data_IF_650322890971
#
_entry.id   IF_650322890971
#
_cell.length_a   1.000
_cell.length_b   1.000
_cell.length_c   1.000
_cell.angle_alpha   90.00
_cell.angle_beta   90.00
_cell.angle_gamma   90.00
#
_symmetry.space_group_name_H-M   'P 1'
#
loop_
_entity.id
_entity.type
_entity.pdbx_description
1 polymer ?
#
# COMPACT_ATOMS: atom_id res chain seq x y z
N UNK A 1 -11.09 -20.94 19.31
CA UNK A 1 -10.44 -19.60 19.60
C UNK A 1 -10.11 -18.47 18.94
N UNK A 2 -11.09 -17.61 18.75
CA UNK A 2 -10.50 -16.81 17.37
C UNK A 2 -9.32 -15.76 17.53
N UNK A 3 -7.76 -16.25 17.06
CA UNK A 3 -6.82 -15.45 17.46
C UNK A 3 -6.80 -14.13 17.21
N UNK A 4 -6.60 -12.96 17.44
CA UNK A 4 -6.59 -11.46 17.40
C UNK A 4 -5.28 -11.46 16.14
N UNK A 5 -5.38 -10.83 15.23
CA UNK A 5 -4.15 -10.66 14.49
C UNK A 5 -3.32 -10.19 14.81
N UNK A 6 -1.81 -10.27 14.75
CA UNK A 6 -0.20 -9.73 15.35
C UNK A 6 -0.14 -8.89 14.15
N UNK A 7 -0.16 -7.47 13.91
CA UNK A 7 0.53 -7.23 12.71
C UNK A 7 1.99 -6.53 12.96
N UNK A 8 2.99 -7.43 12.28
CA UNK A 8 4.58 -7.01 12.49
C UNK A 8 5.08 -7.08 11.05
N UNK A 9 7.02 -6.69 11.31
CA UNK A 9 7.08 -6.56 9.98
C UNK A 9 7.37 -8.13 9.89
N UNK A 10 7.32 -8.35 8.18
CA UNK A 10 7.81 -9.66 7.27
C UNK A 10 9.12 -9.89 7.89
N UNK A 11 8.81 -11.30 7.90
CA UNK A 11 10.42 -12.01 8.22
C UNK A 11 10.99 -12.94 6.82
N UNK A 12 12.12 -13.26 6.26
CA UNK A 12 12.25 -13.70 4.94
C UNK A 12 11.41 -15.14 4.88
N UNK A 13 10.66 -15.72 6.11
CA UNK A 13 10.09 -17.24 5.96
C UNK A 13 8.22 -16.46 6.00
N UNK A 14 8.13 -15.35 5.94
CA UNK A 14 6.38 -15.01 5.37
C UNK A 14 6.62 -15.21 3.73
N UNK A 15 7.74 -14.78 2.70
CA UNK A 15 7.54 -14.37 1.66
C UNK A 15 6.50 -15.24 0.63
N UNK A 16 6.79 -16.54 1.08
CA UNK A 16 5.72 -17.06 0.42
C UNK A 16 4.39 -17.64 0.19
N UNK A 17 4.19 -17.14 1.95
CA UNK A 17 2.61 -16.78 2.25
C UNK A 17 2.04 -15.75 1.78
N UNK A 18 2.69 -14.27 1.75
CA UNK A 18 2.38 -13.35 0.97
C UNK A 18 1.90 -13.37 -0.10
N UNK A 19 3.02 -14.08 -0.72
CA UNK A 19 3.24 -14.24 -2.33
C UNK A 19 1.49 -15.11 -2.88
N UNK A 20 1.28 -16.38 -1.91
CA UNK A 20 -0.23 -17.10 -2.15
C UNK A 20 -1.26 -15.83 -2.06
N UNK A 21 -0.89 -15.06 -0.83
CA UNK A 21 -2.49 -14.32 0.15
C UNK A 21 -2.48 -13.42 -1.11
N UNK A 22 -1.48 -12.99 -1.81
CA UNK A 22 -1.78 -11.98 -2.86
C UNK A 22 -2.35 -12.25 -3.88
N UNK A 23 -2.03 -13.39 -4.37
CA UNK A 23 -2.44 -14.11 -5.88
C UNK A 23 -3.58 -14.07 -5.73
N UNK A 24 -4.21 -14.53 -4.50
CA UNK A 24 -5.60 -15.17 -4.33
C UNK A 24 -6.31 -13.76 -4.00
N UNK A 25 -5.59 -12.99 -3.39
CA UNK A 25 -6.78 -11.85 -2.68
C UNK A 25 -7.49 -11.19 -4.21
N UNK A 26 -6.06 -10.76 -5.25
CA UNK A 26 -6.45 -10.50 -6.55
C UNK A 26 -6.94 -11.29 -7.74
N UNK A 27 -7.26 -12.37 -7.32
CA UNK A 27 -7.40 -13.27 -8.73
C UNK A 27 -8.50 -13.01 -9.32
N UNK A 28 -9.83 -12.68 -7.86
CA UNK A 28 -11.10 -12.23 -8.49
C UNK A 28 -11.31 -10.80 -9.12
N UNK A 29 -10.40 -10.11 -8.87
CA UNK A 29 -10.57 -9.12 -8.90
C UNK A 29 -10.29 -8.28 -10.59
N UNK A 30 -11.62 -7.66 -11.03
CA UNK A 30 -11.37 -7.91 -12.98
C UNK A 30 -10.11 -6.33 -13.05
N UNK A 31 -9.76 -6.08 -12.43
CA UNK A 31 -8.63 -4.64 -12.95
C UNK A 31 -7.23 -5.50 -13.15
N UNK A 32 -7.26 -6.65 -12.29
CA UNK A 32 -5.84 -7.59 -11.99
C UNK A 32 -5.13 -8.20 -13.11
N UNK A 33 -4.11 -8.16 -13.75
CA UNK A 33 -3.37 -8.92 -14.72
C UNK A 33 -2.45 -10.06 -14.00
N UNK A 34 -2.88 -10.00 -12.74
CA UNK A 34 -2.16 -11.17 -11.80
C UNK A 34 -0.86 -10.71 -11.28
N UNK A 35 -0.26 -9.49 -11.61
CA UNK A 35 1.06 -9.90 -11.12
C UNK A 35 1.55 -8.67 -10.40
N UNK A 36 0.31 -8.46 -9.00
CA UNK A 36 0.65 -8.19 -7.58
C UNK A 36 1.69 -8.76 -6.94
N UNK A 37 1.93 -10.26 -7.14
CA UNK A 37 2.75 -10.77 -6.30
C UNK A 37 3.74 -10.85 -6.49
N UNK A 38 4.43 -10.73 -7.73
CA UNK A 38 5.72 -10.42 -8.17
C UNK A 38 6.17 -9.24 -8.11
N UNK A 39 5.12 -8.32 -7.99
CA UNK A 39 5.54 -6.91 -8.12
C UNK A 39 6.14 -6.70 -6.68
N UNK A 40 5.74 -7.58 -5.60
CA UNK A 40 6.07 -7.50 -4.22
C UNK A 40 7.49 -7.72 -3.76
N UNK A 41 7.89 -9.01 -4.95
CA UNK A 41 9.17 -9.51 -4.55
C UNK A 41 10.03 -8.59 -5.79
N UNK A 42 9.35 -7.98 -6.60
CA UNK A 42 10.71 -6.96 -7.79
C UNK A 42 10.91 -5.88 -6.18
N UNK A 43 9.73 -5.10 -6.05
CA UNK A 43 10.10 -4.30 -4.73
C UNK A 43 11.49 -4.94 -4.12
N UNK A 44 11.20 -5.78 -3.41
CA UNK A 44 11.71 -6.47 -2.79
C UNK A 44 13.41 -6.35 -3.28
N UNK A 45 13.36 -7.37 -4.41
CA UNK A 45 14.60 -7.29 -4.97
C UNK A 45 15.63 -6.07 -5.36
N UNK A 46 14.70 -5.13 -6.05
CA UNK A 46 15.19 -3.81 -6.21
C UNK A 46 15.72 -2.66 -4.84
N UNK A 47 15.40 -3.28 -3.67
CA UNK A 47 15.52 -2.69 -2.67
C UNK A 47 14.88 -1.70 -2.10
N UNK A 48 13.67 -1.58 -2.97
CA UNK A 48 12.57 -0.50 -2.51
C UNK A 48 11.03 -0.85 -1.84
N UNK A 49 11.43 -2.26 -1.31
CA UNK A 49 10.02 -2.57 -0.10
C UNK A 49 10.33 -1.95 1.12
N UNK A 50 9.99 -0.42 1.21
CA UNK A 50 10.77 0.58 2.54
C UNK A 50 10.11 -0.43 3.64
N UNK A 51 8.70 -1.61 3.94
CA UNK A 51 8.09 -1.13 4.65
C UNK A 51 7.15 -2.33 4.61
N UNK A 52 7.29 -3.89 4.69
CA UNK A 52 6.16 -4.98 4.52
C UNK A 52 5.99 -5.46 5.72
N UNK A 53 4.37 -5.08 6.15
CA UNK A 53 3.79 -5.50 7.04
C UNK A 53 2.51 -6.72 6.83
N UNK A 54 2.73 -7.85 7.68
CA UNK A 54 2.08 -9.00 7.87
C UNK A 54 0.88 -9.13 9.11
N UNK A 55 -0.44 -9.49 8.79
CA UNK A 55 -0.96 -9.67 10.00
C UNK A 55 -1.07 -11.01 9.69
N UNK A 56 -1.15 -11.28 10.99
CA UNK A 56 -0.26 -13.42 11.39
C UNK A 56 -1.27 -13.29 12.43
N UNK A 57 -2.14 -14.42 12.23
CA UNK A 57 -3.33 -15.03 13.10
C UNK A 57 -3.28 -16.64 13.03
N UNK A 58 -2.21 -17.11 13.12
CA UNK A 58 -1.70 -18.38 13.30
C UNK A 58 -1.60 -18.88 11.38
N UNK A 59 -0.68 -18.33 10.49
CA UNK A 59 -0.74 -17.67 9.41
C UNK A 59 -0.81 -16.29 8.88
N UNK A 60 -0.50 -16.33 7.56
CA UNK A 60 -0.37 -15.08 6.90
C UNK A 60 -1.95 -14.44 6.67
N UNK A 61 -2.86 -14.15 7.00
CA UNK A 61 -4.18 -13.30 6.59
C UNK A 61 -4.25 -11.81 6.47
N UNK A 62 -3.13 -11.59 5.87
CA UNK A 62 -3.46 -9.92 5.10
C UNK A 62 -1.80 -9.24 4.85
N UNK A 63 -1.51 -8.28 4.22
CA UNK A 63 -0.12 -8.00 4.15
C UNK A 63 -0.42 -6.70 3.42
N UNK A 64 0.49 -5.16 3.35
CA UNK A 64 0.45 -4.48 3.44
C UNK A 64 2.12 -4.19 2.72
N UNK A 65 2.52 -3.50 1.40
CA UNK A 65 3.46 -2.71 1.03
C UNK A 65 3.64 -1.64 0.72
N UNK A 66 4.71 -0.69 1.52
CA UNK A 66 5.23 0.55 1.17
C UNK A 66 6.71 0.52 0.29
N UNK A 67 6.40 1.38 -0.17
CA UNK A 67 7.64 1.89 -1.45
C UNK A 67 8.03 3.40 -1.55
N UNK A 68 9.04 3.54 -1.95
CA UNK A 68 9.18 5.04 -2.39
C UNK A 68 8.66 5.61 -3.30
N UNK A 69 7.86 6.88 -2.78
CA UNK A 69 7.58 7.46 -4.00
C UNK A 69 8.16 8.74 -4.01
N UNK A 70 7.90 9.60 -5.23
CA UNK A 70 8.20 11.26 -6.00
C UNK A 70 6.91 11.76 -6.12
N UNK A 71 6.63 12.97 -5.71
CA UNK A 71 5.63 14.06 -5.91
C UNK A 71 6.37 15.16 -6.60
N UNK A 72 6.24 15.62 -7.81
CA UNK A 72 6.98 16.75 -8.44
C UNK A 72 6.90 18.14 -7.57
N UNK A 73 6.33 18.62 -6.98
CA UNK A 73 6.25 19.66 -5.94
C UNK A 73 5.26 19.33 -4.63
N UNK A 74 6.60 18.51 -3.96
CA UNK A 74 5.99 18.18 -2.49
C UNK A 74 7.51 18.32 -2.01
N UNK A 75 7.46 18.71 -0.94
CA UNK A 75 9.04 18.29 0.55
C UNK A 75 8.60 17.23 0.72
N UNK A 76 9.76 16.58 1.55
CA UNK A 76 10.13 15.01 2.32
C UNK A 76 10.02 14.21 1.37
N UNK A 77 10.14 13.23 2.46
CA UNK A 77 9.94 12.13 2.11
C UNK A 77 8.58 11.50 1.75
N UNK A 78 8.42 10.51 0.80
CA UNK A 78 7.17 9.98 0.28
C UNK A 78 7.13 8.92 0.64
N UNK A 79 6.14 7.84 0.82
CA UNK A 79 5.94 6.27 0.50
C UNK A 79 4.51 6.31 -0.41
N UNK A 80 4.94 5.53 -1.10
CA UNK A 80 3.49 4.67 -1.95
C UNK A 80 2.91 3.69 -1.25
N UNK A 81 1.63 3.64 -0.92
CA UNK A 81 1.16 2.41 -0.44
C UNK A 81 0.71 1.40 -1.63
N UNK A 82 0.90 0.63 -1.51
CA UNK A 82 0.55 -0.99 -2.56
C UNK A 82 1.37 -2.11 -2.74
N UNK A 83 1.04 -3.14 -3.29
CA UNK A 83 -0.33 -3.58 -2.87
C UNK A 83 -0.85 -3.93 -1.56
N UNK A 84 -1.83 -3.93 -1.42
CA UNK A 84 -2.68 -4.43 0.22
C UNK A 84 -3.83 -5.52 -0.56
N UNK A 85 -3.78 -6.55 0.82
CA UNK A 85 -3.96 -7.95 0.38
C UNK A 85 -4.91 -8.21 1.81
N UNK A 86 -5.74 -8.92 1.69
CA UNK A 86 -6.46 -9.44 2.78
C UNK A 86 -7.42 -10.47 2.59
N UNK A 87 -7.18 -11.83 3.12
CA UNK A 87 -7.73 -13.02 2.75
C UNK A 87 -9.25 -13.35 2.20
N UNK A 88 -9.69 -13.45 1.77
CA UNK A 88 -11.39 -13.45 1.22
C UNK A 88 -11.89 -13.54 2.84
N UNK A 89 -12.01 -14.74 3.49
CA UNK A 89 -12.64 -14.92 4.55
C UNK A 89 -12.62 -13.79 5.62
N UNK A 90 -11.56 -12.99 5.46
CA UNK A 90 -11.62 -11.73 6.81
C UNK A 90 -11.50 -10.41 6.11
N UNK A 91 -12.04 -10.32 4.75
CA UNK A 91 -12.12 -9.21 4.72
C UNK A 91 -13.38 -8.49 5.28
N UNK A 92 -13.72 -7.07 5.42
CA UNK A 92 -15.00 -6.51 5.93
C UNK A 92 -14.48 -6.75 7.10
N UNK A 93 -13.56 -6.61 7.64
CA UNK A 93 -13.44 -7.22 9.54
C UNK A 93 -12.40 -5.76 10.11
N UNK A 94 -12.48 -4.99 9.43
CA UNK A 94 -11.32 -4.04 10.06
C UNK A 94 -9.82 -4.07 9.56
N UNK A 95 -9.45 -5.33 9.15
CA UNK A 95 -8.24 -5.60 9.01
C UNK A 95 -7.22 -4.66 8.34
N UNK A 96 -7.65 -4.15 6.63
CA UNK A 96 -6.69 -3.48 5.72
C UNK A 96 -6.83 -2.45 6.57
N UNK A 97 -7.34 -1.40 7.27
CA UNK A 97 -7.60 -0.32 8.44
C UNK A 97 -6.80 -0.20 8.74
N UNK A 98 -6.06 -1.40 9.57
CA UNK A 98 -5.66 -1.41 10.44
C UNK A 98 -4.26 -1.63 10.39
N UNK A 99 -4.02 -2.47 9.10
CA UNK A 99 -2.54 -2.87 8.32
C UNK A 99 -1.88 -1.36 8.03
N UNK A 100 -2.77 -0.50 7.45
CA UNK A 100 -3.13 0.60 6.90
C UNK A 100 -2.33 1.47 7.78
N UNK A 101 -3.08 1.81 9.31
CA UNK A 101 -2.98 2.81 10.25
C UNK A 101 -1.23 2.14 10.62
N UNK A 102 -1.78 1.50 11.26
CA UNK A 102 0.06 0.59 11.84
C UNK A 102 1.22 1.02 10.56
N UNK A 103 1.00 0.95 9.12
CA UNK A 103 2.28 1.49 8.19
C UNK A 103 2.57 2.85 8.47
N UNK A 104 1.26 3.60 8.45
CA UNK A 104 1.41 5.22 8.38
C UNK A 104 1.93 5.62 9.52
N UNK A 105 1.66 4.56 10.62
CA UNK A 105 2.08 5.00 12.12
C UNK A 105 4.18 5.01 12.40
N UNK A 106 4.12 3.83 11.25
CA UNK A 106 5.53 3.46 11.50
C UNK A 106 6.67 4.75 9.97
N UNK A 107 5.85 4.92 8.86
CA UNK A 107 6.90 5.73 8.15
C UNK A 107 6.09 7.37 8.86
N UNK A 108 5.07 7.72 9.72
CA UNK A 108 5.53 8.86 10.30
C UNK A 108 6.75 8.89 11.11
N UNK A 109 6.93 7.65 12.21
CA UNK A 109 8.16 7.88 13.07
C UNK A 109 9.63 7.55 12.17
N UNK A 110 9.46 7.45 10.99
CA UNK A 110 10.71 7.45 9.95
C UNK A 110 10.84 8.48 9.45
N UNK A 111 10.48 9.67 10.00
CA UNK A 111 10.29 10.80 9.21
C UNK A 111 9.81 11.63 8.44
N UNK A 112 8.46 10.26 7.73
CA UNK A 112 8.28 10.24 6.18
C UNK A 112 7.35 11.88 6.04
N UNK A 113 7.10 12.79 5.29
CA UNK A 113 6.26 13.94 5.03
C UNK A 113 4.75 13.35 4.87
N UNK A 114 4.82 12.08 4.32
CA UNK A 114 3.38 11.77 4.23
C UNK A 114 3.20 10.35 3.17
N UNK A 115 1.93 9.57 2.59
CA UNK A 115 2.07 8.69 1.95
C UNK A 115 0.96 8.78 0.50
N UNK A 116 0.91 8.69 -0.23
CA UNK A 116 0.13 8.36 -1.33
C UNK A 116 -0.12 7.19 -1.98
N UNK A 117 -1.62 7.07 -2.60
CA UNK A 117 -2.18 5.47 -3.40
C UNK A 117 -3.03 6.27 -4.53
N UNK A 118 -2.78 5.04 -5.30
CA UNK A 118 -3.79 5.01 -6.15
C UNK A 118 -5.26 3.95 -5.67
N UNK A 119 -6.18 4.33 -6.11
CA UNK A 119 -7.02 3.16 -5.67
C UNK A 119 -8.41 4.07 -5.53
N UNK A 120 -9.51 3.34 -4.34
CA UNK A 120 -11.06 3.37 -4.58
C UNK A 120 -11.23 4.83 -3.13
N UNK A 121 -11.58 5.90 -3.58
CA UNK A 121 -11.75 6.72 -2.43
C UNK A 121 -13.06 5.83 -1.55
N UNK A 122 -13.72 5.45 -2.05
CA UNK A 122 -14.62 4.94 -0.90
C UNK A 122 -14.57 3.88 0.31
N UNK A 123 -13.12 3.20 -0.32
CA UNK A 123 -12.08 2.64 0.31
C UNK A 123 -11.34 3.46 1.62
N UNK A 124 -10.24 4.36 0.79
CA UNK A 124 -9.83 5.22 1.74
C UNK A 124 -9.70 6.16 2.27
N UNK A 125 -10.76 7.32 1.76
CA UNK A 125 -11.29 7.97 2.48
C UNK A 125 -11.55 8.21 3.76
N UNK A 126 -12.22 7.22 4.00
CA UNK A 126 -12.55 6.69 5.40
C UNK A 126 -11.49 5.87 6.19
N UNK A 127 -10.06 5.98 5.62
CA UNK A 127 -8.76 5.91 6.39
C UNK A 127 -8.54 6.94 6.95
N UNK A 128 -9.02 8.18 6.08
CA UNK A 128 -7.84 9.47 6.72
C UNK A 128 -7.38 9.79 6.13
N UNK A 129 -7.56 9.34 4.08
CA UNK A 129 -6.73 9.70 2.79
C UNK A 129 -7.42 11.07 2.61
N UNK A 130 -6.95 11.68 1.85
CA UNK A 130 -7.51 12.93 1.00
C UNK A 130 -7.60 12.80 -0.43
N UNK A 131 -8.74 13.29 -1.20
CA UNK A 131 -9.46 13.17 -2.33
C UNK A 131 -9.33 14.63 -2.88
N UNK A 132 -8.56 15.48 -3.50
CA UNK A 132 -8.65 16.79 -3.38
C UNK A 132 -8.47 17.45 -5.06
N UNK A 133 -7.77 15.71 -5.92
CA UNK A 133 -7.14 16.07 -7.21
C UNK A 133 -6.21 17.50 -7.38
N UNK A 134 -5.51 17.16 -6.43
CA UNK A 134 -4.12 18.10 -6.63
C UNK A 134 -2.89 17.46 -7.31
N UNK A 135 -3.23 15.87 -7.16
CA UNK A 135 -1.99 14.76 -8.11
C UNK A 135 -2.92 14.53 -9.05
N UNK A 136 -1.77 14.07 -10.33
CA UNK A 136 -1.59 13.60 -11.18
C UNK A 136 -0.98 11.80 -11.56
N UNK A 137 -1.32 11.22 -12.05
CA UNK A 137 -0.26 10.11 -12.24
C UNK A 137 -1.01 9.65 -13.69
N UNK A 138 0.00 9.74 -14.83
CA UNK A 138 0.10 8.53 -15.81
C UNK A 138 -1.63 8.57 -16.76
N UNK A 139 -2.01 9.61 -16.66
CA UNK A 139 -3.72 10.21 -16.86
C UNK A 139 -4.89 9.04 -16.20
N UNK A 140 -4.08 9.10 -14.86
CA UNK A 140 -5.46 8.18 -14.58
C UNK A 140 -6.09 9.36 -14.24
N UNK A 141 -7.69 9.47 -14.02
CA UNK A 141 -8.64 10.08 -13.53
C UNK A 141 -8.09 10.20 -11.75
N UNK A 142 -7.53 11.91 -11.32
CA UNK A 142 -7.61 12.13 -10.01
C UNK A 142 -8.33 11.82 -8.93
N UNK A 143 -9.42 11.45 -9.40
CA UNK A 143 -10.53 11.10 -8.02
C UNK A 143 -10.28 9.63 -7.99
N UNK A 144 -8.88 9.04 -8.55
CA UNK A 144 -8.39 7.76 -7.77
C UNK A 144 -6.85 7.78 -7.29
N UNK A 145 -6.70 9.04 -7.09
CA UNK A 145 -5.33 9.65 -6.30
C UNK A 145 -5.64 10.42 -5.38
N UNK A 146 -5.14 9.62 -4.14
CA UNK A 146 -5.06 9.83 -2.67
C UNK A 146 -3.79 9.84 -1.90
N UNK A 147 -3.94 10.93 -0.88
CA UNK A 147 -2.67 11.18 -0.33
C UNK A 147 -3.31 11.30 1.25
N UNK A 148 -2.39 11.06 2.58
CA UNK A 148 -2.03 11.72 3.66
C UNK A 148 -0.83 12.40 3.89
N UNK A 149 -0.81 13.30 4.23
CA UNK A 149 0.50 14.07 5.17
C UNK A 149 0.50 14.11 6.58
N UNK A 150 1.86 13.79 6.78
CA UNK A 150 2.00 13.73 8.58
C UNK A 150 2.73 15.20 8.72
N UNK A 151 2.60 16.40 8.55
CA UNK A 151 3.29 17.60 8.51
C UNK A 151 2.41 18.84 8.23
N UNK A 152 1.43 18.23 7.54
CA UNK A 152 -0.03 19.61 7.09
C UNK A 152 0.55 20.17 6.07
N UNK A 153 1.67 19.48 5.15
CA UNK A 153 2.13 20.07 3.96
C UNK A 153 0.58 19.48 2.79
N UNK A 154 0.73 20.09 1.65
CA UNK A 154 -0.59 19.92 0.83
C UNK A 154 0.39 19.58 -0.21
N UNK A 155 0.74 17.93 -0.93
CA UNK A 155 1.45 17.51 -2.40
C UNK A 155 0.54 18.35 -3.45
N UNK A 156 1.44 18.58 -4.34
CA UNK A 156 0.92 19.27 -5.82
C UNK A 156 1.36 18.29 -6.86
N UNK A 157 0.74 18.09 -8.02
CA UNK A 157 2.17 17.74 -8.86
C UNK A 157 1.37 16.23 -9.46
N UNK A 158 2.97 15.34 -10.07
CA UNK A 158 2.62 14.54 -10.77
C UNK A 158 3.44 13.56 -9.61
N UNK A 159 3.10 12.37 -9.61
CA UNK A 159 3.91 11.08 -8.38
C UNK A 159 4.49 10.24 -9.87
N UNK A 160 5.18 9.86 -8.92
CA UNK A 160 6.47 8.74 -9.54
C UNK A 160 6.51 7.69 -8.47
N UNK A 161 6.08 6.82 -9.05
CA UNK A 161 6.22 5.80 -7.53
C UNK A 161 7.20 4.61 -7.79
N UNK A 162 7.55 3.72 -7.38
CA UNK A 162 8.74 2.48 -7.36
C UNK A 162 8.79 2.14 -9.17
N UNK A 163 9.22 1.67 -9.27
CA UNK A 163 9.85 1.30 -10.65
C UNK A 163 8.88 0.25 -10.70
N UNK A 164 8.92 -1.06 -10.39
CA UNK A 164 8.24 -2.18 -9.75
C UNK A 164 6.98 -1.92 -10.04
N UNK A 165 6.40 -0.94 -9.67
CA UNK A 165 5.05 -0.32 -9.05
C UNK A 165 4.03 0.20 -10.82
N UNK A 166 5.19 1.02 -11.24
CA UNK A 166 4.91 1.44 -12.55
C UNK A 166 4.91 0.67 -14.13
N UNK A 167 5.47 -0.64 -14.05
CA UNK A 167 5.59 -1.21 -14.91
C UNK A 167 4.36 -1.51 -15.07
N UNK A 168 3.39 -2.23 -13.96
CA UNK A 168 2.19 -2.29 -14.20
C UNK A 168 1.61 -1.61 -14.69
N UNK A 169 1.30 -0.32 -15.14
CA UNK A 169 0.30 0.67 -15.79
C UNK A 169 0.67 1.34 -16.88
N UNK A 170 2.02 0.26 -17.97
CA UNK A 170 2.53 0.65 -19.05
C UNK A 170 1.52 0.13 -20.26
#
# INVERSE_FOLDING_TARGET
MTHEPIIRVETPQDRQAIYDLTRDAFAPMAFSDGSEPDMINQLRADGDLALSLVADADGIIGHVAFSPAKISQAQGVWYGLGPISVRADKQRQGLGTKLVHTGLDMLRNMGAAGCVLTGNPDVYVPMGFTNDHALTYSGLNPKFILYCTFDSSIPKGEINFAEALEEEHR
#
